data_IF_847618901204
#
_entry.id   IF_847618901204
#
_cell.length_a   1.000
_cell.length_b   1.000
_cell.length_c   1.000
_cell.angle_alpha   90.00
_cell.angle_beta   90.00
_cell.angle_gamma   90.00
#
_symmetry.space_group_name_H-M   'P 1'
#
loop_
_entity.id
_entity.type
_entity.pdbx_description
1 polymer ?
#
# COMPACT_ATOMS: atom_id res chain seq x y z
N UNK A 1 -68.85 4.87 6.19
CA UNK A 1 -67.99 5.36 5.00
C UNK A 1 -66.78 5.30 5.03
N UNK A 2 -65.57 4.96 4.77
CA UNK A 2 -65.69 4.12 3.44
C UNK A 2 -64.80 5.62 3.15
N UNK A 3 -63.50 5.95 2.78
CA UNK A 3 -62.65 5.34 1.57
C UNK A 3 -61.28 4.75 2.30
N UNK A 4 -61.03 3.31 2.17
CA UNK A 4 -60.14 2.42 1.94
C UNK A 4 -58.99 2.90 1.13
N UNK A 5 -58.19 3.67 0.77
CA UNK A 5 -57.07 3.55 -0.52
C UNK A 5 -56.13 2.54 -0.13
N UNK A 6 -55.76 1.14 -0.44
CA UNK A 6 -54.17 0.33 -0.49
C UNK A 6 -53.80 1.13 -1.72
N UNK A 7 -52.66 1.49 -1.42
CA UNK A 7 -51.76 2.09 -2.33
C UNK A 7 -50.63 1.15 -2.10
N UNK A 8 -50.28 -0.30 -1.98
CA UNK A 8 -49.68 -1.44 -1.89
C UNK A 8 -48.55 -1.41 -3.30
N UNK A 9 -47.93 -0.20 -3.04
CA UNK A 9 -46.50 0.00 -4.31
C UNK A 9 -45.88 -0.93 -3.57
N UNK A 10 -45.35 -1.89 -3.08
CA UNK A 10 -44.47 -2.71 -2.95
C UNK A 10 -43.84 -2.73 -3.98
N UNK A 11 -42.37 -1.99 -4.45
CA UNK A 11 -41.41 -1.97 -5.24
C UNK A 11 -40.25 -2.93 -4.94
N UNK A 12 -41.07 -4.37 -5.97
CA UNK A 12 -39.79 -5.43 -5.63
C UNK A 12 -38.52 -4.96 -6.06
N UNK A 13 -37.41 -4.60 -5.19
CA UNK A 13 -36.39 -4.97 -5.56
C UNK A 13 -35.61 -6.04 -5.91
N UNK A 14 -35.80 -6.31 -7.41
CA UNK A 14 -34.93 -7.34 -7.74
C UNK A 14 -33.37 -6.75 -7.49
N UNK A 15 -32.60 -7.73 -6.72
CA UNK A 15 -31.40 -8.10 -6.89
C UNK A 15 -30.83 -8.92 -7.94
N UNK A 16 -30.22 -7.93 -9.24
CA UNK A 16 -30.12 -7.96 -10.34
C UNK A 16 -27.95 -9.05 -9.87
N UNK A 17 -28.83 -10.19 -9.70
CA UNK A 17 -27.27 -11.15 -9.37
C UNK A 17 -26.71 -11.09 -10.57
N UNK A 18 -25.64 -9.87 -10.74
CA UNK A 18 -24.93 -10.51 -12.53
C UNK A 18 -23.83 -11.99 -11.77
N UNK A 19 -24.52 -13.37 -12.66
CA UNK A 19 -23.82 -14.31 -12.65
C UNK A 19 -22.14 -14.33 -13.21
N UNK A 20 -20.91 -13.34 -12.35
CA UNK A 20 -19.20 -13.63 -12.83
C UNK A 20 -19.03 -14.95 -12.89
N UNK A 21 -19.30 -15.73 -14.40
CA UNK A 21 -18.21 -16.99 -14.47
C UNK A 21 -16.80 -16.85 -14.81
N UNK A 22 -16.29 -16.91 -14.21
CA UNK A 22 -14.92 -16.92 -14.23
C UNK A 22 -13.98 -17.78 -15.14
N UNK A 23 -13.57 -18.01 -16.29
CA UNK A 23 -13.42 -18.87 -16.78
C UNK A 23 -11.81 -19.19 -16.86
N UNK A 24 -11.59 -20.32 -16.36
CA UNK A 24 -10.70 -20.76 -15.91
C UNK A 24 -9.51 -21.85 -17.06
N UNK A 25 -10.15 -22.32 -17.22
CA UNK A 25 -9.92 -22.91 -19.09
C UNK A 25 -8.31 -22.47 -19.65
N UNK A 26 -7.91 -21.19 -19.46
CA UNK A 26 -6.98 -20.45 -19.95
C UNK A 26 -5.72 -20.51 -19.27
N UNK A 27 -5.48 -21.06 -18.25
CA UNK A 27 -4.49 -21.11 -17.43
C UNK A 27 -3.56 -22.43 -17.18
N UNK A 28 -3.71 -23.20 -17.91
CA UNK A 28 -3.17 -24.86 -18.30
C UNK A 28 -2.45 -24.95 -19.42
N UNK A 29 -1.46 -24.42 -19.45
CA UNK A 29 -0.25 -25.27 -20.75
C UNK A 29 0.72 -25.24 -20.40
N UNK A 30 1.44 -26.47 -20.05
CA UNK A 30 2.17 -27.15 -20.01
C UNK A 30 3.80 -26.19 -19.26
N UNK A 31 4.16 -26.93 -17.77
CA UNK A 31 4.92 -26.53 -17.83
C UNK A 31 6.35 -27.52 -18.26
N UNK A 32 7.28 -27.61 -18.92
CA UNK A 32 8.51 -28.02 -19.26
C UNK A 32 8.97 -28.45 -18.48
N UNK A 33 9.21 -29.98 -17.95
CA UNK A 33 9.95 -30.84 -16.87
C UNK A 33 11.31 -30.54 -17.66
N UNK A 34 12.48 -30.15 -17.47
CA UNK A 34 13.71 -30.47 -17.85
C UNK A 34 15.07 -30.40 -16.98
N UNK A 35 15.94 -31.24 -16.90
CA UNK A 35 16.96 -31.05 -16.46
C UNK A 35 16.99 -31.33 -14.58
N UNK A 36 16.58 -32.44 -14.03
CA UNK A 36 16.75 -32.97 -13.21
C UNK A 36 18.05 -34.34 -13.61
N UNK A 37 19.15 -33.94 -13.85
CA UNK A 37 20.21 -34.92 -14.16
C UNK A 37 21.50 -34.11 -14.67
N UNK A 38 22.40 -33.34 -13.68
CA UNK A 38 23.87 -33.36 -13.56
C UNK A 38 24.45 -33.88 -12.51
N UNK A 39 24.44 -34.67 -12.03
CA UNK A 39 25.48 -35.53 -10.76
C UNK A 39 26.69 -35.17 -10.67
N UNK A 40 27.41 -35.35 -9.87
CA UNK A 40 28.80 -35.36 -9.11
C UNK A 40 29.89 -35.82 -10.33
N UNK A 41 31.55 -35.04 -10.57
CA UNK A 41 32.40 -35.61 -9.30
C UNK A 41 33.20 -35.10 -8.86
N UNK A 42 33.93 -34.93 -7.80
CA UNK A 42 34.88 -33.99 -6.74
C UNK A 42 36.59 -33.94 -8.14
N UNK A 43 36.97 -32.70 -7.52
CA UNK A 43 38.70 -33.05 -7.70
C UNK A 43 39.03 -31.95 -6.05
N UNK A 44 39.93 -32.49 -5.27
CA UNK A 44 41.06 -32.06 -5.09
C UNK A 44 41.64 -30.87 -4.47
N UNK A 45 41.20 -30.18 -3.24
CA UNK A 45 42.48 -29.24 -2.40
C UNK A 45 44.34 -29.39 -2.72
N UNK A 46 44.58 -28.48 -2.76
CA UNK A 46 44.69 -27.75 -1.24
C UNK A 46 45.42 -26.03 -1.40
N UNK A 47 45.54 -25.60 -0.64
CA UNK A 47 45.66 -25.69 0.95
C UNK A 47 46.27 -24.27 1.76
N UNK A 48 45.87 -23.97 2.71
CA UNK A 48 46.85 -22.92 3.22
C UNK A 48 45.84 -21.13 2.81
N UNK A 49 45.33 -20.36 4.01
CA UNK A 49 46.57 -19.82 5.30
C UNK A 49 45.51 -19.07 6.50
N UNK A 50 46.20 -18.82 7.59
CA UNK A 50 45.39 -18.39 8.84
C UNK A 50 45.40 -16.71 9.02
N UNK A 51 44.51 -16.23 9.19
CA UNK A 51 44.36 -15.19 10.49
C UNK A 51 42.95 -15.34 10.97
N UNK A 52 42.37 -15.23 11.90
CA UNK A 52 42.79 -14.95 13.51
C UNK A 52 42.01 -13.31 13.25
N UNK A 53 40.77 -13.35 13.35
CA UNK A 53 40.52 -12.54 14.76
C UNK A 53 40.23 -11.62 14.92
N UNK A 54 39.11 -10.27 15.07
CA UNK A 54 38.97 -9.63 15.95
C UNK A 54 37.38 -9.46 16.37
N UNK A 55 37.13 -9.82 17.77
CA UNK A 55 35.69 -8.95 18.22
C UNK A 55 35.79 -7.80 18.19
N UNK A 56 34.20 -6.87 18.05
CA UNK A 56 33.92 -5.96 18.61
C UNK A 56 32.79 -5.54 18.43
N UNK A 57 31.57 -5.42 19.21
CA UNK A 57 30.50 -5.02 19.66
C UNK A 57 29.80 -3.83 18.93
N UNK A 58 28.18 -3.84 19.09
CA UNK A 58 28.12 -2.09 18.78
C UNK A 58 27.83 -1.66 20.12
N UNK A 59 28.42 -0.41 20.15
CA UNK A 59 28.42 0.85 21.04
C UNK A 59 27.43 1.40 21.45
N UNK A 60 26.71 1.12 22.64
CA UNK A 60 25.41 1.87 22.95
C UNK A 60 25.28 2.93 23.76
N UNK A 61 25.40 4.33 23.49
CA UNK A 61 25.22 4.97 24.21
C UNK A 61 24.37 6.51 23.83
N UNK A 62 23.13 6.27 24.89
CA UNK A 62 22.79 7.92 24.85
C UNK A 62 21.21 7.95 23.84
N UNK A 63 20.15 7.74 23.72
CA UNK A 63 19.03 8.24 25.12
C UNK A 63 19.30 9.52 25.39
N UNK A 64 18.50 10.61 25.18
CA UNK A 64 18.39 11.52 25.78
C UNK A 64 16.93 12.09 25.76
N UNK A 65 16.07 11.40 26.92
CA UNK A 65 15.02 11.27 27.29
C UNK A 65 14.90 12.53 27.67
N UNK A 66 14.32 13.46 27.08
CA UNK A 66 13.47 14.78 26.98
C UNK A 66 12.23 14.98 27.57
N UNK A 67 11.67 14.59 28.35
CA UNK A 67 10.61 15.10 29.07
C UNK A 67 10.27 15.92 30.06
N UNK A 68 9.08 16.67 30.22
CA UNK A 68 8.92 17.69 30.70
C UNK A 68 9.41 19.26 30.25
N UNK A 69 8.66 19.88 29.56
CA UNK A 69 7.96 21.37 30.24
C UNK A 69 6.85 21.59 30.03
N UNK A 70 5.89 21.80 30.85
CA UNK A 70 4.47 22.07 30.77
C UNK A 70 4.56 23.81 30.51
N UNK A 71 4.09 24.81 29.51
CA UNK A 71 3.66 25.77 29.01
C UNK A 71 2.62 26.01 28.67
N UNK A 72 2.24 26.21 29.48
CA UNK A 72 0.58 27.51 29.27
C UNK A 72 0.84 28.28 28.94
N UNK A 73 -0.01 28.85 28.32
CA UNK A 73 -0.68 30.07 27.55
C UNK A 73 -1.00 30.08 26.13
N UNK A 74 -1.33 30.96 25.38
CA UNK A 74 -2.59 31.48 25.98
C UNK A 74 -4.11 31.31 24.77
N UNK A 75 -5.47 30.49 24.86
CA UNK A 75 -6.39 30.35 23.69
C UNK A 75 -6.55 31.59 22.96
N UNK A 76 -6.04 32.06 21.97
CA UNK A 76 -5.80 33.06 20.66
C UNK A 76 -7.26 32.80 19.89
N UNK A 77 -8.45 32.85 20.51
CA UNK A 77 -9.50 32.74 19.62
C UNK A 77 -9.43 33.67 17.88
N UNK A 78 -8.56 33.62 16.82
CA UNK A 78 -9.21 33.51 15.66
C UNK A 78 -8.43 33.29 14.74
N UNK A 79 -9.10 32.66 13.96
CA UNK A 79 -8.53 31.66 12.57
C UNK A 79 -10.11 31.35 11.56
N UNK A 80 -10.96 31.30 12.02
CA UNK A 80 -12.55 30.91 11.21
C UNK A 80 -12.47 31.68 10.03
N UNK A 81 -11.65 32.81 9.76
CA UNK A 81 -11.48 32.89 8.20
C UNK A 81 -10.12 32.26 7.59
N UNK A 82 -9.28 31.66 8.14
CA UNK A 82 -8.46 30.81 7.49
C UNK A 82 -8.97 29.82 6.88
N UNK A 83 -9.64 28.92 7.14
CA UNK A 83 -10.52 27.61 6.95
C UNK A 83 -11.13 27.72 5.59
N UNK A 84 -11.18 29.35 4.97
CA UNK A 84 -11.66 29.62 3.75
C UNK A 84 -10.10 30.07 2.26
N UNK A 85 -9.31 30.19 2.95
CA UNK A 85 -7.49 30.11 2.30
C UNK A 85 -6.77 28.84 2.51
N UNK A 86 -7.21 28.11 3.55
CA UNK A 86 -6.57 26.89 3.37
C UNK A 86 -7.05 25.22 2.67
N UNK A 87 -7.70 26.20 1.79
CA UNK A 87 -8.09 25.24 0.20
C UNK A 87 -6.29 25.32 -0.44
N UNK A 88 -5.54 24.82 0.14
CA UNK A 88 -4.52 24.06 -0.17
C UNK A 88 -5.00 22.53 -0.66
N UNK A 89 -4.07 21.93 -1.33
CA UNK A 89 -4.71 21.19 -2.05
C UNK A 89 -5.66 19.71 -1.56
N UNK A 90 -6.50 19.09 -1.95
CA UNK A 90 -7.29 18.50 -0.98
C UNK A 90 -6.39 17.40 -0.06
N UNK A 91 -6.09 17.47 0.38
CA UNK A 91 -4.98 16.46 1.27
C UNK A 91 -5.68 14.81 1.16
N UNK A 92 -6.08 14.07 0.32
CA UNK A 92 -6.54 12.59 0.71
C UNK A 92 -6.09 11.83 1.37
N UNK A 93 -6.48 11.53 2.23
CA UNK A 93 -6.35 10.30 3.59
C UNK A 93 -6.59 8.94 2.87
N UNK A 94 -5.05 8.16 2.95
CA UNK A 94 -4.98 6.84 2.73
C UNK A 94 -4.82 6.17 3.79
N UNK A 95 -5.69 4.78 3.98
CA UNK A 95 -5.36 3.92 5.23
C UNK A 95 -4.91 2.74 4.25
N UNK A 96 -3.68 2.10 4.59
CA UNK A 96 -3.11 0.86 4.79
C UNK A 96 -2.74 0.27 5.52
N UNK A 97 -4.14 -0.96 6.27
CA UNK A 97 -4.32 -1.96 7.13
C UNK A 97 -2.88 -3.17 6.86
N UNK A 98 -2.01 -3.54 7.56
CA UNK A 98 -1.60 -4.00 7.53
C UNK A 98 -1.82 -5.96 8.65
N UNK A 99 -2.41 -6.93 7.74
CA UNK A 99 -2.93 -8.10 8.33
C UNK A 99 -2.27 -9.21 7.89
N UNK A 100 -2.37 -10.14 8.65
CA UNK A 100 -1.70 -11.40 8.46
C UNK A 100 -1.38 -12.21 7.12
N UNK A 101 -2.59 -11.99 6.12
CA UNK A 101 -2.73 -12.07 4.42
C UNK A 101 -2.44 -10.87 3.94
N UNK A 102 -1.33 -9.55 4.29
CA UNK A 102 -0.72 -8.83 3.85
C UNK A 102 -1.01 -7.48 3.73
N UNK A 103 -1.11 -6.94 2.79
CA UNK A 103 -1.85 -5.18 2.66
C UNK A 103 -3.35 -5.40 2.09
N UNK A 104 -4.07 -4.08 2.89
CA UNK A 104 -5.38 -4.08 2.23
C UNK A 104 -5.36 -2.47 2.32
N UNK A 105 -6.10 -1.74 1.65
CA UNK A 105 -5.86 -2.54 0.10
C UNK A 105 -4.03 -3.12 -0.49
N UNK A 106 -4.59 -4.14 -1.36
CA UNK A 106 -3.21 -4.69 -1.66
C UNK A 106 -2.93 -4.09 -2.83
N UNK A 107 -3.81 -3.02 -3.30
CA UNK A 107 -3.96 -2.09 -4.57
C UNK A 107 -4.22 -0.41 -4.45
N UNK A 108 -3.44 -0.09 -4.12
CA UNK A 108 -3.35 1.60 -3.94
C UNK A 108 -3.44 2.85 -5.98
N UNK A 109 -3.83 3.31 -6.13
CA UNK A 109 -4.08 4.28 -7.03
C UNK A 109 -4.30 5.49 -6.94
N UNK A 110 -3.19 6.53 -6.72
CA UNK A 110 -2.88 7.88 -6.65
C UNK A 110 -3.15 8.64 -7.85
N UNK A 111 -3.21 9.97 -7.50
CA UNK A 111 -2.97 10.89 -8.79
C UNK A 111 -1.35 11.21 -9.22
N UNK A 112 -0.57 11.66 -10.06
CA UNK A 112 0.67 12.10 -10.38
C UNK A 112 0.43 13.21 -9.75
N UNK A 113 1.42 14.06 -8.64
CA UNK A 113 1.14 15.62 -8.03
C UNK A 113 0.48 15.58 -7.21
N UNK A 114 -0.38 14.62 -5.97
CA UNK A 114 -1.83 15.23 -5.81
C UNK A 114 -1.12 14.61 -4.17
N UNK A 115 -1.38 15.36 -3.13
CA UNK A 115 -0.98 15.33 -1.44
C UNK A 115 -1.76 14.20 -1.29
N UNK A 116 -1.21 13.17 -0.22
CA UNK A 116 -1.70 12.13 0.25
C UNK A 116 -1.09 12.22 1.76
N UNK A 117 -2.40 11.93 2.62
CA UNK A 117 -2.20 11.59 3.81
C UNK A 117 -1.89 10.41 4.04
N UNK A 118 -0.92 9.31 4.06
CA UNK A 118 -1.15 8.28 4.29
C UNK A 118 -0.55 7.49 5.66
N UNK A 119 -1.86 6.73 6.51
CA UNK A 119 -1.43 6.15 7.28
C UNK A 119 -1.57 4.38 7.23
N UNK A 120 -0.26 4.11 7.78
CA UNK A 120 -0.52 2.46 8.11
C UNK A 120 -0.47 1.89 9.44
N UNK A 121 -1.36 1.07 9.47
CA UNK A 121 -1.72 0.42 10.71
C UNK A 121 -1.83 -0.98 10.82
N UNK A 122 -0.69 -1.44 11.64
CA UNK A 122 -0.48 -2.89 11.69
C UNK A 122 -1.60 -3.52 12.47
N UNK A 123 -2.19 -4.43 12.31
CA UNK A 123 -3.33 -5.69 12.97
C UNK A 123 -3.00 -6.95 13.02
N UNK A 124 -1.95 -7.30 12.51
CA UNK A 124 -1.35 -8.26 12.66
C UNK A 124 -1.04 -9.15 14.02
N UNK A 125 -1.68 -9.75 14.70
CA UNK A 125 -1.50 -10.18 16.42
C UNK A 125 -0.06 -10.98 16.64
N UNK A 126 0.21 -11.59 15.29
CA UNK A 126 1.26 -12.40 15.12
C UNK A 126 2.44 -11.49 15.19
N UNK A 127 2.55 -10.50 14.51
CA UNK A 127 4.01 -9.95 14.18
C UNK A 127 3.66 -8.28 14.92
N UNK A 128 4.10 -8.30 15.90
CA UNK A 128 3.70 -6.72 16.32
C UNK A 128 4.76 -5.91 15.82
N UNK A 129 5.68 -6.03 15.11
CA UNK A 129 6.92 -5.00 14.55
C UNK A 129 7.03 -5.50 13.14
N UNK A 130 6.46 -4.54 12.67
CA UNK A 130 6.77 -4.94 11.11
C UNK A 130 7.09 -3.62 10.59
N UNK A 131 7.61 -3.62 9.26
CA UNK A 131 8.08 -2.24 8.59
C UNK A 131 7.33 -2.40 7.22
N UNK A 132 6.99 -0.89 7.25
CA UNK A 132 6.25 -0.51 5.51
C UNK A 132 7.68 -0.09 4.75
N UNK A 133 8.21 -0.63 3.89
CA UNK A 133 8.84 -0.29 2.26
C UNK A 133 8.33 0.58 1.59
N UNK A 134 8.46 1.37 0.93
CA UNK A 134 8.24 2.30 -0.21
C UNK A 134 9.08 3.30 -0.73
N UNK A 135 10.20 2.05 -1.40
CA UNK A 135 11.63 2.69 -1.89
C UNK A 135 11.40 3.57 -3.43
N UNK A 136 10.08 3.32 -4.06
CA UNK A 136 10.10 4.07 -4.92
C UNK A 136 10.12 5.62 -4.21
N UNK A 137 10.03 6.05 -3.40
CA UNK A 137 9.66 7.21 -2.60
C UNK A 137 10.64 7.32 -1.48
N UNK A 138 11.38 6.57 -1.06
CA UNK A 138 12.64 6.46 -0.18
C UNK A 138 11.76 6.63 1.15
N UNK A 139 10.42 6.03 1.46
CA UNK A 139 9.59 5.67 2.71
C UNK A 139 9.67 4.48 3.14
N UNK A 140 10.49 4.30 4.37
CA UNK A 140 10.62 3.33 5.39
C UNK A 140 10.30 3.39 6.28
N UNK A 141 9.15 2.78 7.04
CA UNK A 141 8.66 3.30 8.22
C UNK A 141 8.41 1.77 9.32
N UNK A 142 9.06 2.15 10.52
CA UNK A 142 8.21 0.52 12.01
C UNK A 142 7.29 1.37 12.14
N UNK A 143 6.16 -0.01 11.89
CA UNK A 143 4.71 0.11 12.54
C UNK A 143 4.48 -0.89 13.33
N UNK A 144 3.97 -0.15 14.60
CA UNK A 144 3.77 -1.40 15.79
C UNK A 144 2.32 -1.72 15.74
N UNK A 145 1.74 -2.96 16.24
CA UNK A 145 0.46 -3.19 16.23
C UNK A 145 -0.56 -2.00 17.11
N UNK A 146 -1.61 -1.95 16.51
CA UNK A 146 -2.32 -1.26 17.21
C UNK A 146 -1.91 0.58 17.14
N UNK A 147 -0.57 0.41 16.59
CA UNK A 147 0.07 2.03 16.47
C UNK A 147 -0.43 2.41 14.86
N UNK A 148 -0.89 3.89 14.81
CA UNK A 148 -1.03 4.33 13.44
C UNK A 148 0.66 5.13 13.29
N UNK A 149 0.79 5.02 12.45
CA UNK A 149 2.05 5.85 11.94
C UNK A 149 1.46 6.38 10.32
N UNK A 150 1.69 7.73 9.95
CA UNK A 150 1.18 8.68 9.01
C UNK A 150 2.13 9.60 8.84
N UNK A 151 2.50 9.56 7.29
CA UNK A 151 3.53 10.18 6.60
C UNK A 151 2.61 11.31 5.33
N UNK A 152 3.06 11.97 4.52
CA UNK A 152 2.82 12.46 3.54
C UNK A 152 3.04 12.17 2.40
N UNK A 153 2.74 12.03 1.30
CA UNK A 153 2.65 11.20 0.11
C UNK A 153 3.24 12.28 -1.11
N UNK A 154 3.94 12.31 -2.27
CA UNK A 154 3.68 13.82 -3.51
C UNK A 154 4.48 12.91 -4.39
N UNK A 155 3.34 12.14 -5.43
CA UNK A 155 4.03 11.28 -6.34
C UNK A 155 4.17 11.90 -7.50
N UNK A 156 5.59 12.38 -7.58
CA UNK A 156 5.94 13.40 -8.68
C UNK A 156 6.01 12.18 -10.02
N UNK A 157 6.42 11.27 -9.99
CA UNK A 157 6.21 10.38 -10.67
C UNK A 157 5.50 9.35 -11.07
N UNK A 158 5.09 9.40 -12.62
CA UNK A 158 3.73 8.12 -13.01
C UNK A 158 4.61 6.82 -13.07
N UNK A 159 4.01 5.78 -12.59
CA UNK A 159 4.36 4.24 -13.03
C UNK A 159 3.52 3.54 -12.23
N UNK A 160 3.92 1.87 -11.66
CA UNK A 160 3.84 1.38 -10.93
C UNK A 160 4.83 0.87 -9.89
N UNK A 161 4.74 1.02 -8.67
CA UNK A 161 5.71 1.33 -7.85
C UNK A 161 5.27 -0.17 -6.55
N UNK A 162 6.06 -1.22 -6.10
CA UNK A 162 5.39 -1.69 -5.10
C UNK A 162 5.50 -1.12 -3.42
N UNK A 163 5.13 -1.59 -2.89
CA UNK A 163 5.55 -1.40 -1.23
C UNK A 163 5.44 -2.45 -0.45
N UNK A 164 6.22 -2.94 0.36
CA UNK A 164 6.37 -4.40 0.94
C UNK A 164 6.56 -4.32 2.39
N UNK A 165 6.31 -5.38 3.18
CA UNK A 165 6.72 -5.49 4.57
C UNK A 165 7.74 -7.37 4.37
N UNK A 166 9.18 -6.55 4.77
CA UNK A 166 9.74 -7.81 4.77
C UNK A 166 9.46 -9.44 5.50
N UNK A 167 9.33 -8.67 6.69
CA UNK A 167 9.05 -9.66 8.06
C UNK A 167 8.07 -10.76 7.51
N UNK A 168 6.46 -10.09 7.18
CA UNK A 168 5.44 -10.60 6.93
C UNK A 168 5.77 -11.34 5.59
N UNK A 169 6.35 -10.50 4.44
CA UNK A 169 6.49 -11.20 3.07
C UNK A 169 5.36 -10.81 2.31
N UNK A 170 4.91 -9.62 2.91
CA UNK A 170 3.61 -9.20 2.07
C UNK A 170 4.18 -7.89 1.00
N UNK A 171 3.52 -8.24 0.03
CA UNK A 171 3.81 -7.18 -1.66
C UNK A 171 2.31 -6.64 -1.27
N UNK A 172 2.12 -4.99 -1.52
CA UNK A 172 1.23 -4.24 -2.08
C UNK A 172 1.63 -3.09 -3.49
N UNK A 173 1.00 -2.46 -4.06
CA UNK A 173 0.85 -2.53 -5.37
C UNK A 173 0.48 -0.45 -5.02
N UNK A 174 1.26 -0.02 -5.42
CA UNK A 174 0.96 2.08 -5.91
C UNK A 174 1.16 2.05 -7.48
N UNK A 175 -0.26 2.57 -7.81
CA UNK A 175 -0.01 2.96 -9.32
C UNK A 175 -0.29 4.37 -9.19
N UNK A 176 0.77 5.18 -9.71
CA UNK A 176 0.52 6.39 -9.70
C UNK A 176 -0.28 6.90 -11.53
N UNK A 177 -0.71 7.60 -11.61
CA UNK A 177 -1.55 8.01 -13.22
C UNK A 177 -1.73 9.39 -12.75
N UNK A 178 -1.19 9.73 -14.62
CA UNK A 178 -1.99 11.40 -14.95
C UNK A 178 -3.58 11.53 -15.73
N UNK A 179 -4.67 11.83 -14.50
CA UNK A 179 -5.71 11.95 -15.35
C UNK A 179 -5.63 12.27 -16.71
N UNK A 180 -4.86 13.33 -17.51
CA UNK A 180 -5.24 14.36 -18.61
C UNK A 180 -4.46 13.41 -19.52
N UNK A 181 -4.31 11.76 -19.56
CA UNK A 181 -4.24 11.01 -20.68
C UNK A 181 -5.40 9.81 -20.48
N UNK A 182 -6.35 10.48 -20.99
CA UNK A 182 -8.17 10.00 -20.39
C UNK A 182 -8.31 9.90 -22.18
N UNK A 183 -8.15 10.00 -23.32
CA UNK A 183 -9.03 9.00 -24.64
C UNK A 183 -7.88 9.01 -25.72
N UNK A 184 -8.29 7.82 -25.54
CA UNK A 184 -7.73 7.30 -26.99
C UNK A 184 -9.41 6.78 -27.97
N UNK A 185 -9.30 7.82 -28.59
CA UNK A 185 -10.46 7.47 -30.04
C UNK A 185 -10.58 5.84 -30.11
N UNK A 186 -11.03 5.35 -30.57
CA UNK A 186 -11.54 3.97 -31.01
C UNK A 186 -11.30 4.26 -32.51
N UNK A 187 -10.48 4.11 -32.95
CA UNK A 187 -9.98 3.13 -34.72
C UNK A 187 -10.68 2.79 -35.31
N UNK A 188 -11.57 2.76 -35.27
CA UNK A 188 -12.84 2.17 -35.75
C UNK A 188 -14.38 3.38 -36.61
N UNK A 189 -13.76 4.24 -37.15
CA UNK A 189 -14.69 5.20 -37.91
C UNK A 189 -13.59 5.13 -39.51
N UNK A 190 -14.47 4.64 -40.43
CA UNK A 190 -13.53 4.83 -41.33
C UNK A 190 -13.28 3.68 -42.53
N UNK A 191 -14.07 2.66 -42.68
CA UNK A 191 -14.24 1.90 -43.93
C UNK A 191 -15.86 1.63 -44.69
N UNK A 192 -16.48 2.76 -45.25
CA UNK A 192 -17.82 2.13 -46.14
C UNK A 192 -17.72 3.14 -47.57
N UNK A 193 -17.58 2.70 -48.34
CA UNK A 193 -17.54 2.88 -49.54
C UNK A 193 -18.33 2.05 -50.79
#
# INVERSE_FOLDING_TARGET
MQWVIVLALAFLSQPSRADWNVDFSRRVQKAPETDLNRAATPSRAPASELQAADTQAPTVTQVNDHEEEVSNAPVKSKSLLGAFFDQGEPVQDLVILQTEHGFVPSVVRVRKNGHYRVSVVNVNEKEKNVSFILDAFSEHHATYYGKIKTFVLEPKKEGSFSFESPETSAEGKLIVFNPEVSVRAPSSVGEEK
#
